data_IF_748825593668
#
_entry.id   IF_748825593668
#
_cell.length_a   1.000
_cell.length_b   1.000
_cell.length_c   1.000
_cell.angle_alpha   90.00
_cell.angle_beta   90.00
_cell.angle_gamma   90.00
#
_symmetry.space_group_name_H-M   'P 1'
#
loop_
_entity.id
_entity.type
_entity.pdbx_description
1 polymer ?
#
# COMPACT_ATOMS: atom_id res chain seq x y z
N UNK A 1 -10.91 0.65 -15.89
CA UNK A 1 -10.96 0.94 -14.64
C UNK A 1 -9.32 0.19 -14.23
N UNK A 2 -8.67 1.33 -14.53
CA UNK A 2 -6.86 1.49 -13.93
C UNK A 2 -7.01 1.72 -12.78
N UNK A 3 -6.58 0.74 -12.08
CA UNK A 3 -6.70 1.26 -10.07
C UNK A 3 -6.99 -0.01 -9.53
N UNK A 4 -6.75 0.11 -8.33
CA UNK A 4 -6.96 -1.15 -7.22
C UNK A 4 -8.45 -0.99 -7.16
N UNK A 5 -8.88 -2.06 -7.62
CA UNK A 5 -10.54 -2.93 -7.48
C UNK A 5 -11.13 -2.73 -5.86
N UNK A 6 -12.48 -2.50 -5.99
CA UNK A 6 -12.91 -2.97 -4.63
C UNK A 6 -12.09 -4.10 -4.11
N UNK A 7 -12.32 -5.04 -4.43
CA UNK A 7 -11.40 -6.17 -3.57
C UNK A 7 -10.36 -6.06 -2.92
N UNK A 8 -9.74 -5.04 -4.29
CA UNK A 8 -8.10 -4.71 -2.97
C UNK A 8 -8.34 -3.53 -2.31
N UNK A 9 -9.07 -2.92 -2.49
CA UNK A 9 -9.20 -1.93 -1.32
C UNK A 9 -9.92 -2.67 0.18
N UNK A 10 -10.49 -3.62 -0.15
CA UNK A 10 -10.98 -4.49 0.88
C UNK A 10 -9.58 -5.42 1.65
N UNK A 11 -9.18 -5.78 0.76
CA UNK A 11 -7.80 -6.42 1.38
C UNK A 11 -6.72 -5.74 1.74
N UNK A 12 -6.90 -4.39 1.53
CA UNK A 12 -5.75 -3.51 2.26
C UNK A 12 -6.64 -2.65 3.49
N UNK A 13 -7.63 -2.70 4.08
CA UNK A 13 -8.36 -2.32 4.85
C UNK A 13 -8.06 -4.00 5.69
N UNK A 14 -8.49 -4.77 5.60
CA UNK A 14 -8.37 -5.99 6.53
C UNK A 14 -6.79 -6.35 6.61
N UNK A 15 -5.65 -6.37 5.92
CA UNK A 15 -4.08 -6.45 6.53
C UNK A 15 -3.90 -5.23 7.31
N UNK A 16 -4.54 -3.66 6.98
CA UNK A 16 -3.95 -2.44 7.92
C UNK A 16 -4.77 -3.03 9.40
N UNK A 17 -5.75 -3.52 9.73
CA UNK A 17 -6.52 -3.93 10.55
C UNK A 17 -5.70 -5.51 11.27
N UNK A 18 -5.10 -5.86 10.75
CA UNK A 18 -4.31 -7.16 10.92
C UNK A 18 -2.97 -6.67 11.66
N UNK A 19 -2.53 -5.84 10.71
CA UNK A 19 -1.11 -5.24 10.97
C UNK A 19 -1.33 -4.34 12.72
N UNK A 20 -2.39 -3.15 12.89
CA UNK A 20 -2.97 -2.69 13.85
C UNK A 20 -2.59 -3.48 15.05
N UNK A 21 -3.74 -4.70 15.01
CA UNK A 21 -4.25 -5.60 16.03
C UNK A 21 -2.73 -6.65 16.33
N UNK A 22 -1.52 -6.97 15.24
CA UNK A 22 -0.27 -7.48 15.90
C UNK A 22 0.50 -6.34 16.38
N UNK A 23 0.31 -5.25 16.37
CA UNK A 23 1.26 -4.05 16.98
C UNK A 23 0.60 -4.17 18.55
N UNK A 24 -0.70 -4.43 18.96
CA UNK A 24 -1.23 -4.17 19.87
C UNK A 24 -2.51 -3.36 19.99
N UNK A 25 -2.90 -2.52 18.70
CA UNK A 25 -3.59 -1.77 18.83
C UNK A 25 -5.03 -1.92 18.21
N UNK A 26 -6.42 -1.29 18.65
CA UNK A 26 -7.44 -1.96 18.24
C UNK A 26 -7.81 -0.74 17.14
N UNK A 27 -7.17 -0.22 16.81
CA UNK A 27 -7.19 1.30 15.72
C UNK A 27 -6.59 1.13 14.86
N UNK A 28 -6.45 1.39 13.33
CA UNK A 28 -5.51 1.38 12.59
C UNK A 28 -4.93 2.92 12.32
N UNK A 29 -3.58 3.24 12.36
CA UNK A 29 -2.97 4.32 11.98
C UNK A 29 -3.22 4.28 10.67
N UNK A 30 -2.12 5.60 10.26
CA UNK A 30 -1.82 5.56 8.91
C UNK A 30 -0.59 4.90 8.11
N UNK A 31 0.19 4.43 9.69
CA UNK A 31 1.54 3.68 9.21
C UNK A 31 1.29 2.58 8.94
N UNK A 32 -0.11 1.63 9.33
CA UNK A 32 -0.28 0.49 9.09
C UNK A 32 -0.76 0.02 7.69
N UNK A 33 -1.16 1.69 7.09
CA UNK A 33 -1.73 1.23 5.76
C UNK A 33 -0.41 1.55 4.93
N UNK A 34 0.36 2.06 4.98
CA UNK A 34 1.33 2.35 4.48
C UNK A 34 2.60 1.26 3.93
N UNK A 35 2.65 0.29 5.44
CA UNK A 35 2.98 -0.94 5.31
C UNK A 35 2.82 -1.96 5.00
N UNK A 36 1.37 -2.11 4.61
CA UNK A 36 0.59 -3.10 4.05
C UNK A 36 0.60 -3.23 2.38
N UNK A 37 0.85 -2.01 2.12
CA UNK A 37 0.09 -1.62 0.59
C UNK A 37 1.43 -2.18 0.02
N UNK A 38 2.53 -2.49 -0.19
CA UNK A 38 3.17 -3.10 -1.13
C UNK A 38 2.71 -4.45 -1.09
N UNK A 39 2.15 -5.29 -0.51
CA UNK A 39 1.64 -6.73 -0.15
C UNK A 39 0.21 -7.01 -1.19
N UNK A 40 -0.45 -5.48 -1.26
CA UNK A 40 -1.99 -5.48 -1.55
C UNK A 40 -1.71 -5.05 -3.57
N UNK A 41 -0.96 -4.18 -3.37
CA UNK A 41 -0.69 -3.46 -4.65
C UNK A 41 0.44 -3.89 -5.89
N UNK A 42 1.44 -4.49 -5.05
CA UNK A 42 2.84 -4.87 -5.79
C UNK A 42 2.71 -5.57 -7.51
N UNK A 43 1.95 -6.93 -7.01
CA UNK A 43 2.01 -7.54 -7.85
C UNK A 43 1.05 -6.81 -9.14
N UNK A 44 -0.03 -6.08 -9.07
CA UNK A 44 -0.57 -5.10 -9.73
C UNK A 44 -0.24 -4.31 -10.81
N UNK A 45 1.26 -3.85 -10.38
CA UNK A 45 1.84 -2.57 -11.48
C UNK A 45 2.66 -3.50 -12.33
N UNK A 46 2.14 -3.41 -13.59
CA UNK A 46 3.06 -3.72 -14.55
C UNK A 46 4.14 -2.79 -15.16
N UNK A 47 4.77 -3.18 -15.12
CA UNK A 47 5.82 -2.30 -15.34
C UNK A 47 6.10 -2.36 -16.77
N UNK A 48 6.10 -1.73 -18.18
CA UNK A 48 6.51 -1.62 -19.45
C UNK A 48 8.00 -1.98 -19.58
N UNK A 49 8.65 -1.69 -18.69
CA UNK A 49 10.45 -1.61 -19.62
C UNK A 49 11.25 -2.68 -18.40
N UNK A 50 11.16 -3.52 -19.34
CA UNK A 50 12.17 -4.78 -18.78
C UNK A 50 13.51 -4.47 -18.30
N UNK A 51 14.40 -3.59 -18.70
CA UNK A 51 15.97 -2.67 -18.28
C UNK A 51 15.98 -3.01 -17.26
N UNK A 52 15.12 -2.46 -16.05
CA UNK A 52 15.75 -2.49 -15.05
C UNK A 52 15.45 -3.23 -14.05
N UNK A 53 16.01 -3.23 -12.75
CA UNK A 53 15.84 -4.86 -11.69
C UNK A 53 13.67 -4.68 -11.29
N UNK A 54 13.05 -4.83 -11.32
CA UNK A 54 11.61 -4.82 -11.50
C UNK A 54 11.39 -4.30 -10.12
N UNK A 55 11.72 -5.19 -9.27
CA UNK A 55 11.59 -4.70 -7.90
C UNK A 55 12.27 -3.51 -7.10
N UNK A 56 13.12 -3.24 -7.52
CA UNK A 56 13.83 -1.53 -7.10
C UNK A 56 12.09 -0.43 -7.94
N UNK A 57 11.93 -0.75 -9.16
CA UNK A 57 11.23 0.07 -9.76
C UNK A 57 9.74 0.27 -9.16
N UNK A 58 9.46 -1.07 -8.63
CA UNK A 58 8.16 -0.83 -8.22
C UNK A 58 7.76 -0.14 -6.55
N UNK A 59 8.95 -0.65 -6.12
CA UNK A 59 9.37 0.28 -4.79
C UNK A 59 9.31 1.51 -4.91
N UNK A 60 9.74 1.86 -5.83
CA UNK A 60 10.14 3.83 -6.33
C UNK A 60 8.57 3.91 -6.43
N UNK A 61 7.78 3.53 -7.57
CA UNK A 61 6.33 3.94 -8.12
C UNK A 61 5.13 3.78 -7.19
N UNK A 62 5.82 2.55 -5.77
CA UNK A 62 4.90 2.73 -4.43
C UNK A 62 4.99 3.79 -3.76
N UNK A 63 6.26 4.17 -3.29
CA UNK A 63 6.99 5.58 -2.30
C UNK A 63 6.11 6.50 -3.27
N UNK A 64 6.47 6.75 -4.27
CA UNK A 64 5.81 7.84 -5.19
C UNK A 64 3.94 8.28 -4.89
N UNK A 65 3.52 6.94 -5.06
CA UNK A 65 2.07 6.84 -5.18
C UNK A 65 1.56 7.18 -3.20
N UNK A 66 2.43 6.46 -2.11
CA UNK A 66 2.25 6.83 -0.67
C UNK A 66 2.62 8.56 -0.46
N UNK A 67 3.21 8.74 -1.07
CA UNK A 67 4.10 10.26 -0.92
C UNK A 67 2.58 11.38 -1.47
N UNK A 68 2.34 10.78 -2.08
CA UNK A 68 1.16 11.98 -2.53
C UNK A 68 0.01 12.41 -1.94
N UNK A 69 -0.41 10.52 -1.16
CA UNK A 69 -1.37 11.03 -0.25
C UNK A 69 -1.33 11.63 1.04
N UNK A 70 -1.88 13.10 1.33
CA UNK A 70 -1.56 13.48 2.45
C UNK A 70 -2.39 12.17 3.56
N UNK A 71 -1.35 12.70 4.26
CA UNK A 71 -1.82 11.74 6.10
C UNK A 71 -2.73 12.50 6.52
N UNK A 72 -3.90 11.84 7.19
CA UNK A 72 -4.62 12.54 7.97
C UNK A 72 -4.12 13.31 9.19
N UNK A 73 -4.72 14.73 9.86
CA UNK A 73 -3.88 14.71 10.78
C UNK A 73 -5.55 14.54 11.99
N UNK A 74 -5.02 13.41 12.74
CA UNK A 74 -5.67 13.15 14.03
C UNK A 74 -5.17 13.90 15.28
N UNK A 75 -5.75 15.50 14.84
CA UNK A 75 -5.57 16.39 16.13
C UNK A 75 -6.51 15.94 17.45
#
# INVERSE_FOLDING_TARGET
GLGLSPRGALNLMNLSRANAFMRGRNYVIPNDVKEVFPYVAGHRLILKDKTKNEHEMLMTVMNEILSAVKVPNIG
#
